data_IF_808966856328
#
_entry.id   IF_808966856328
#
_cell.length_a   1.000
_cell.length_b   1.000
_cell.length_c   1.000
_cell.angle_alpha   90.00
_cell.angle_beta   90.00
_cell.angle_gamma   90.00
#
_symmetry.space_group_name_H-M   'P 1'
#
loop_
_entity.id
_entity.type
_entity.pdbx_description
1 polymer ?
#
# COMPACT_ATOMS: atom_id res chain seq x y z
N UNK A 1 -23.49 -51.93 -49.64
CA UNK A 1 -23.41 -50.97 -47.83
C UNK A 1 -22.06 -51.17 -47.75
N UNK A 2 -21.66 -49.53 -47.09
CA UNK A 2 -20.53 -48.89 -46.65
C UNK A 2 -20.93 -47.60 -46.19
N UNK A 3 -20.93 -47.48 -44.96
CA UNK A 3 -21.31 -46.34 -44.20
C UNK A 3 -20.19 -45.47 -43.51
N UNK A 4 -20.25 -44.25 -44.04
CA UNK A 4 -19.67 -43.29 -42.65
C UNK A 4 -18.86 -43.70 -41.31
N UNK A 5 -17.38 -43.12 -41.52
CA UNK A 5 -17.34 -42.66 -39.87
C UNK A 5 -16.03 -41.29 -40.49
N UNK A 6 -16.58 -39.68 -40.57
CA UNK A 6 -15.63 -39.19 -40.44
C UNK A 6 -16.42 -37.54 -39.22
N UNK A 7 -16.33 -38.51 -38.26
CA UNK A 7 -16.36 -37.62 -37.03
C UNK A 7 -15.56 -38.12 -35.81
N UNK A 8 -14.19 -37.41 -35.78
CA UNK A 8 -13.36 -37.36 -34.34
C UNK A 8 -12.40 -36.27 -34.56
N UNK A 9 -12.24 -34.75 -35.14
CA UNK A 9 -11.14 -33.80 -35.46
C UNK A 9 -11.62 -32.54 -34.46
N UNK A 10 -13.40 -32.59 -34.15
CA UNK A 10 -13.29 -31.36 -33.59
C UNK A 10 -13.18 -31.27 -31.77
N UNK A 11 -12.68 -32.61 -31.26
CA UNK A 11 -12.56 -32.59 -29.53
C UNK A 11 -11.18 -32.03 -29.44
N UNK A 12 -10.28 -32.00 -30.22
CA UNK A 12 -8.77 -31.42 -29.76
C UNK A 12 -8.48 -30.35 -29.53
N UNK A 13 -9.64 -29.40 -30.33
CA UNK A 13 -9.09 -27.91 -30.72
C UNK A 13 -9.91 -27.08 -29.35
N UNK A 14 -11.27 -27.81 -28.44
CA UNK A 14 -11.70 -27.45 -27.70
C UNK A 14 -10.85 -27.18 -26.35
N UNK A 15 -10.04 -28.92 -26.03
CA UNK A 15 -9.08 -29.12 -25.25
C UNK A 15 -8.29 -27.55 -25.27
N UNK A 16 -7.37 -27.66 -26.32
CA UNK A 16 -6.40 -26.69 -26.80
C UNK A 16 -6.67 -25.03 -26.24
N UNK A 17 -8.20 -25.03 -26.65
CA UNK A 17 -8.31 -23.27 -25.98
C UNK A 17 -8.95 -23.41 -24.51
N UNK A 18 -9.61 -24.64 -23.87
CA UNK A 18 -9.65 -24.51 -22.52
C UNK A 18 -8.39 -24.14 -21.51
N UNK A 19 -7.28 -24.87 -22.03
CA UNK A 19 -5.95 -25.26 -21.64
C UNK A 19 -5.27 -23.74 -21.59
N UNK A 20 -5.30 -22.91 -22.60
CA UNK A 20 -5.18 -21.89 -23.34
C UNK A 20 -5.52 -20.55 -22.39
N UNK A 21 -7.21 -21.23 -21.79
CA UNK A 21 -7.89 -19.88 -20.84
C UNK A 21 -7.50 -19.89 -19.66
N UNK A 22 -7.22 -21.44 -19.18
CA UNK A 22 -6.89 -21.44 -17.97
C UNK A 22 -5.31 -21.12 -17.67
N UNK A 23 -4.68 -20.90 -19.25
CA UNK A 23 -3.22 -20.39 -18.33
C UNK A 23 -3.13 -18.71 -18.58
N UNK A 24 -4.20 -18.49 -18.77
CA UNK A 24 -4.55 -16.98 -18.56
C UNK A 24 -5.09 -16.39 -17.36
N UNK A 25 -5.45 -17.06 -16.55
CA UNK A 25 -6.35 -17.30 -15.12
C UNK A 25 -4.97 -17.26 -14.06
N UNK A 26 -3.82 -18.14 -14.65
CA UNK A 26 -2.93 -18.13 -13.62
C UNK A 26 -2.08 -16.33 -13.17
N UNK A 27 -2.49 -16.10 -14.17
CA UNK A 27 -1.05 -14.62 -13.93
C UNK A 27 -1.65 -13.84 -13.41
N UNK A 28 -2.14 -13.97 -12.20
CA UNK A 28 -2.98 -12.42 -11.68
C UNK A 28 -2.67 -12.90 -10.38
N UNK A 29 -1.89 -13.00 -9.56
CA UNK A 29 -1.89 -13.37 -8.11
C UNK A 29 -0.71 -12.27 -7.86
N UNK A 30 -0.90 -10.65 -8.01
CA UNK A 30 -0.11 -9.51 -7.49
C UNK A 30 -0.68 -9.80 -5.82
N UNK A 31 0.87 -9.72 -5.23
CA UNK A 31 0.69 -9.85 -3.85
C UNK A 31 -0.47 -7.99 -3.32
N UNK A 32 -1.42 -8.92 -3.22
CA UNK A 32 -2.62 -7.68 -2.68
C UNK A 32 -2.13 -6.80 -1.43
N UNK A 33 -1.59 -5.98 -1.22
CA UNK A 33 -2.46 -4.98 -0.14
C UNK A 33 -3.05 -4.46 0.25
N UNK A 34 -3.93 -4.92 1.26
CA UNK A 34 -5.43 -3.92 1.70
C UNK A 34 -4.90 -2.88 2.72
N UNK A 35 -5.52 -1.64 2.26
CA UNK A 35 -5.65 -0.63 3.35
C UNK A 35 -6.87 -0.71 3.74
N UNK A 36 -6.86 -0.70 5.10
CA UNK A 36 -7.77 -0.91 6.75
C UNK A 36 -8.13 0.27 6.94
N UNK A 37 -9.04 0.51 7.61
CA UNK A 37 -9.73 1.95 8.59
C UNK A 37 -9.24 2.95 8.54
N UNK A 38 -9.11 3.38 7.33
CA UNK A 38 -8.14 5.18 7.59
C UNK A 38 -9.02 5.97 8.32
N UNK A 39 -8.45 6.85 9.27
CA UNK A 39 -8.90 7.61 9.83
C UNK A 39 -8.02 8.57 10.11
N UNK A 40 -8.77 9.97 9.49
CA UNK A 40 -8.19 11.35 9.73
C UNK A 40 -8.77 12.39 11.18
N UNK A 41 -7.93 12.36 12.38
CA UNK A 41 -8.50 13.24 13.38
C UNK A 41 -7.75 14.12 13.18
N UNK A 42 -8.23 15.23 13.61
CA UNK A 42 -7.73 16.36 14.49
C UNK A 42 -6.59 16.18 15.28
N UNK A 43 -5.43 16.97 15.35
CA UNK A 43 -4.51 16.41 16.81
C UNK A 43 -3.86 18.27 16.76
N UNK A 44 -3.24 18.21 17.20
CA UNK A 44 -2.36 19.64 17.72
C UNK A 44 -1.38 20.33 16.77
N UNK A 45 -0.95 19.60 15.84
CA UNK A 45 -0.14 20.43 15.02
C UNK A 45 -0.76 19.98 13.51
N UNK A 46 -2.19 20.07 13.51
CA UNK A 46 -2.65 19.70 12.17
C UNK A 46 -3.55 18.57 12.36
N UNK A 47 -3.96 17.77 11.02
CA UNK A 47 -4.69 16.32 10.54
C UNK A 47 -3.61 15.65 10.63
N UNK A 48 -3.34 14.11 11.84
CA UNK A 48 -3.35 12.82 12.00
C UNK A 48 -3.61 11.64 11.14
N UNK A 49 -3.14 10.63 10.17
CA UNK A 49 -3.82 9.61 10.03
C UNK A 49 -3.41 8.18 10.69
N UNK A 50 -4.09 7.58 10.29
CA UNK A 50 -4.04 6.11 11.27
C UNK A 50 -4.92 5.53 9.80
N UNK A 51 -3.72 4.46 10.19
CA UNK A 51 -4.48 3.06 9.05
C UNK A 51 -3.81 1.63 9.06
N UNK A 52 -4.56 0.80 8.86
CA UNK A 52 -4.01 -0.94 9.14
C UNK A 52 -4.04 -1.36 7.22
N UNK A 53 -2.81 -1.70 6.91
CA UNK A 53 -2.27 -2.03 5.93
C UNK A 53 -2.07 -3.86 6.10
N UNK A 54 -3.18 -4.89 5.65
CA UNK A 54 -2.88 -5.93 5.64
C UNK A 54 -2.12 -6.37 4.44
N UNK A 55 -1.48 -6.71 4.27
CA UNK A 55 -0.39 -7.71 3.26
C UNK A 55 0.34 -8.63 3.53
N UNK A 56 0.33 -9.60 2.68
CA UNK A 56 1.66 -10.70 2.92
C UNK A 56 2.66 -10.84 2.52
N UNK A 57 3.65 -10.79 3.50
CA UNK A 57 5.27 -10.96 2.60
C UNK A 57 5.69 -12.02 2.20
N UNK A 58 6.32 -11.89 1.00
CA UNK A 58 6.98 -12.74 0.18
C UNK A 58 8.25 -13.37 0.80
N UNK A 59 8.26 -14.82 0.54
CA UNK A 59 9.45 -15.64 1.03
C UNK A 59 10.82 -15.08 0.24
N UNK A 60 10.64 -14.62 -0.79
CA UNK A 60 11.35 -13.58 -1.41
C UNK A 60 12.29 -12.23 -0.74
N UNK A 61 11.36 -11.53 -0.34
CA UNK A 61 11.78 -10.65 0.70
C UNK A 61 11.88 -10.83 2.11
N UNK A 62 11.43 -12.13 2.29
CA UNK A 62 12.23 -12.36 3.69
C UNK A 62 13.26 -13.03 4.01
N UNK A 63 14.24 -13.41 2.65
CA UNK A 63 15.45 -13.89 2.25
C UNK A 63 16.36 -12.63 2.07
N UNK A 64 15.17 -11.80 1.13
CA UNK A 64 16.34 -10.59 1.07
C UNK A 64 16.90 -9.81 2.47
N UNK A 65 15.73 -9.59 2.90
CA UNK A 65 15.85 -8.97 4.28
C UNK A 65 17.07 -9.69 5.53
N UNK A 66 16.97 -10.51 5.37
CA UNK A 66 17.64 -11.84 6.30
C UNK A 66 18.91 -11.99 5.83
N UNK A 67 19.22 -11.44 4.33
CA UNK A 67 20.47 -11.45 3.61
C UNK A 67 20.87 -10.14 3.92
N UNK A 68 20.52 -8.80 4.48
CA UNK A 68 21.23 -7.75 4.80
C UNK A 68 20.66 -6.86 3.74
N UNK A 69 19.90 -7.21 3.04
CA UNK A 69 18.87 -5.81 2.20
C UNK A 69 17.87 -5.30 2.77
N UNK A 70 18.22 -3.84 2.46
CA UNK A 70 17.05 -2.98 3.06
C UNK A 70 16.16 -2.82 2.18
N UNK A 71 14.94 -3.02 2.53
CA UNK A 71 13.63 -2.37 1.82
C UNK A 71 13.11 -1.49 2.16
N UNK A 72 12.66 -0.38 1.31
CA UNK A 72 12.03 0.82 1.72
C UNK A 72 10.72 0.87 1.15
N UNK A 73 9.95 1.05 2.07
CA UNK A 73 8.15 1.27 1.74
C UNK A 73 7.95 2.59 1.58
N UNK A 74 6.80 3.04 0.94
CA UNK A 74 7.15 4.56 0.78
C UNK A 74 5.28 4.47 1.23
N UNK A 75 4.77 4.72 1.52
CA UNK A 75 3.76 5.45 2.50
C UNK A 75 3.03 6.29 1.50
N UNK A 76 2.35 6.78 0.69
CA UNK A 76 1.94 7.96 0.14
C UNK A 76 0.46 8.47 0.39
N UNK A 77 0.23 9.16 0.78
CA UNK A 77 -1.14 10.46 1.10
C UNK A 77 -1.47 11.67 0.21
N UNK A 78 -2.44 11.39 -0.68
CA UNK A 78 -3.10 12.86 -1.10
C UNK A 78 -4.36 12.68 -0.92
N UNK A 79 -4.20 14.42 -0.45
CA UNK A 79 -5.90 15.14 -0.11
C UNK A 79 -6.00 15.69 -1.62
N UNK A 80 -7.20 14.93 -2.14
CA UNK A 80 -8.10 16.05 -3.20
C UNK A 80 -9.12 16.59 -2.93
N UNK A 81 -9.60 18.04 -3.77
CA UNK A 81 -11.09 18.62 -3.85
C UNK A 81 -11.58 17.69 -5.02
N UNK A 82 -12.97 17.36 -4.74
CA UNK A 82 -13.84 16.86 -5.64
C UNK A 82 -14.32 17.73 -6.24
N UNK A 83 -14.08 18.35 -7.45
CA UNK A 83 -14.87 19.60 -8.52
C UNK A 83 -15.36 19.06 -9.40
N UNK A 84 -16.59 19.39 -9.76
CA UNK A 84 -17.29 19.28 -10.94
C UNK A 84 -16.64 18.92 -12.44
N UNK A 85 -15.99 20.26 -12.60
CA UNK A 85 -16.43 20.14 -14.42
C UNK A 85 -14.84 20.61 -14.83
N UNK A 86 -13.78 20.77 -14.13
CA UNK A 86 -12.50 20.88 -15.03
C UNK A 86 -11.18 20.27 -14.47
N UNK A 87 -10.40 20.36 -13.38
CA UNK A 87 -9.69 19.22 -12.80
C UNK A 87 -9.28 19.15 -11.26
N UNK A 88 -8.79 17.50 -10.76
CA UNK A 88 -9.05 17.35 -9.09
C UNK A 88 -7.75 18.57 -8.46
N UNK A 89 -8.38 19.42 -7.21
CA UNK A 89 -6.94 20.38 -7.00
C UNK A 89 -6.61 19.60 -5.97
N UNK A 90 -5.43 19.43 -5.89
CA UNK A 90 -4.19 18.50 -5.09
C UNK A 90 -4.15 19.59 -3.73
N UNK A 91 -4.98 19.16 -2.76
CA UNK A 91 -4.76 20.41 -1.75
C UNK A 91 -3.23 19.92 -0.79
N UNK A 92 -3.19 18.65 -0.62
CA UNK A 92 -2.20 18.35 -0.24
C UNK A 92 -1.23 16.89 -0.38
N UNK A 93 -0.04 16.92 -0.22
CA UNK A 93 0.77 15.61 -0.62
C UNK A 93 1.64 15.36 0.12
N UNK A 94 1.65 13.95 0.70
CA UNK A 94 2.66 13.60 1.82
C UNK A 94 3.29 12.51 1.80
N UNK A 95 4.43 12.14 1.73
CA UNK A 95 4.77 10.48 1.59
C UNK A 95 6.21 10.22 2.63
N UNK A 96 5.92 9.24 3.32
CA UNK A 96 6.69 8.80 4.37
C UNK A 96 7.52 7.54 4.25
N UNK A 97 8.59 7.38 4.57
CA UNK A 97 9.63 6.37 3.93
C UNK A 97 9.73 5.73 5.34
N UNK A 98 9.34 4.42 4.87
CA UNK A 98 9.69 3.27 6.45
C UNK A 98 10.27 1.93 6.06
N UNK A 99 11.80 1.92 6.57
CA UNK A 99 13.16 1.10 5.97
C UNK A 99 13.01 -0.08 7.39
N UNK A 100 12.82 -1.01 6.69
CA UNK A 100 13.14 -2.03 7.31
C UNK A 100 14.78 -2.75 6.83
N UNK A 101 15.34 -2.98 7.70
CA UNK A 101 17.00 -3.83 7.44
C UNK A 101 17.15 -4.64 8.69
N UNK A 102 18.38 -5.67 8.17
CA UNK A 102 18.34 -6.70 9.29
C UNK A 102 19.94 -6.54 9.54
N UNK A 103 20.37 -6.52 11.08
CA UNK A 103 21.60 -6.46 11.77
C UNK A 103 22.14 -7.79 12.20
N UNK A 104 23.08 -8.33 11.40
CA UNK A 104 23.62 -9.72 11.31
C UNK A 104 24.05 -10.11 12.76
N UNK A 105 25.29 -8.57 13.17
CA UNK A 105 25.61 -8.70 14.48
C UNK A 105 25.07 -9.00 15.69
N UNK A 106 24.13 -8.15 15.54
CA UNK A 106 23.01 -7.74 17.10
C UNK A 106 21.50 -9.18 16.83
N UNK A 107 21.62 -9.88 15.43
CA UNK A 107 20.72 -10.73 15.32
C UNK A 107 19.06 -9.49 15.11
N UNK A 108 18.78 -8.32 14.66
CA UNK A 108 18.05 -7.92 14.94
C UNK A 108 17.48 -7.20 13.84
N UNK A 109 15.85 -7.21 13.40
CA UNK A 109 15.28 -6.46 12.60
C UNK A 109 15.09 -5.24 12.88
N UNK A 110 15.53 -4.30 11.97
CA UNK A 110 15.36 -2.72 12.64
C UNK A 110 14.34 -1.77 11.54
N UNK A 111 13.59 -1.55 11.97
CA UNK A 111 12.18 -0.46 11.29
C UNK A 111 12.94 0.89 11.67
N UNK A 112 12.89 2.18 10.95
CA UNK A 112 13.08 3.25 10.80
C UNK A 112 12.24 3.46 9.86
N UNK A 113 11.76 4.95 11.10
CA UNK A 113 10.43 5.72 10.27
C UNK A 113 11.24 7.36 10.29
N UNK A 114 11.50 7.36 9.37
CA UNK A 114 12.25 9.28 9.85
C UNK A 114 13.18 9.09 10.73
N UNK A 115 13.00 9.69 11.79
CA UNK A 115 13.78 10.02 13.00
C UNK A 115 14.05 8.90 14.15
N UNK A 116 12.55 7.92 14.16
CA UNK A 116 12.16 7.00 14.58
C UNK A 116 12.64 5.77 14.64
N UNK A 117 13.67 4.98 15.50
CA UNK A 117 13.77 3.49 15.23
C UNK A 117 13.58 2.77 15.87
N UNK A 118 13.17 1.75 15.70
CA UNK A 118 13.09 0.22 16.16
C UNK A 118 13.65 -1.20 16.09
N UNK A 119 14.10 -1.65 17.32
CA UNK A 119 14.21 -2.95 16.74
C UNK A 119 13.64 -3.86 17.16
N UNK A 120 13.95 -5.24 16.48
CA UNK A 120 12.73 -6.06 16.78
C UNK A 120 13.77 -7.47 16.87
N UNK A 121 13.15 -8.59 18.04
CA UNK A 121 13.54 -9.92 17.58
C UNK A 121 13.49 -10.76 16.79
N UNK A 122 11.97 -10.65 16.36
CA UNK A 122 11.79 -11.38 14.57
C UNK A 122 11.02 -10.49 13.73
N UNK A 123 10.73 -10.95 12.47
CA UNK A 123 10.64 -10.29 11.42
C UNK A 123 8.90 -9.94 11.60
N UNK A 124 8.29 -11.09 11.97
CA UNK A 124 6.45 -10.64 12.28
C UNK A 124 6.31 -9.51 12.99
N UNK A 125 7.00 -9.71 14.13
CA UNK A 125 6.66 -8.27 14.96
C UNK A 125 7.31 -6.70 14.13
N UNK A 126 8.37 -7.12 13.59
CA UNK A 126 8.70 -5.91 12.69
C UNK A 126 7.48 -5.30 11.65
N UNK A 127 7.04 -6.38 11.05
CA UNK A 127 5.79 -6.54 10.05
C UNK A 127 4.39 -6.21 10.70
N UNK A 128 4.26 -6.30 12.16
CA UNK A 128 3.42 -6.27 12.97
C UNK A 128 3.10 -5.11 13.12
N UNK A 129 4.19 -3.88 13.18
CA UNK A 129 4.45 -2.81 13.11
C UNK A 129 4.03 -1.75 12.19
N UNK A 130 5.15 -2.51 10.99
CA UNK A 130 5.07 -2.26 10.16
C UNK A 130 3.65 -1.84 9.03
N UNK A 131 2.77 -2.88 9.48
CA UNK A 131 1.03 -2.86 8.91
C UNK A 131 0.30 -1.86 9.45
N UNK A 132 0.80 -0.90 10.36
CA UNK A 132 0.21 -0.14 11.87
C UNK A 132 0.46 1.31 11.60
N UNK A 133 0.43 2.10 10.69
CA UNK A 133 0.65 3.46 10.49
C UNK A 133 -0.87 4.32 11.54
N UNK A 134 0.29 5.00 12.33
CA UNK A 134 -0.26 5.38 13.69
C UNK A 134 -0.05 7.33 13.95
N UNK A 135 -0.58 8.14 14.41
CA UNK A 135 -0.52 9.35 14.06
C UNK A 135 0.28 10.30 13.13
N UNK A 136 0.16 9.96 11.92
CA UNK A 136 1.38 10.21 10.76
C UNK A 136 0.59 11.86 10.88
N UNK A 137 1.19 12.60 10.59
CA UNK A 137 0.84 14.33 10.45
C UNK A 137 0.79 14.10 9.07
N UNK A 138 -0.20 14.24 8.10
CA UNK A 138 -0.15 14.53 7.01
C UNK A 138 -1.04 15.78 6.76
N UNK A 139 -1.23 16.45 7.30
CA UNK A 139 -1.65 17.95 6.87
C UNK A 139 -1.18 18.93 8.35
N UNK A 140 -0.65 19.91 7.88
CA UNK A 140 -0.15 21.09 8.92
C UNK A 140 -1.16 21.72 9.25
N UNK A 141 -1.14 22.49 10.15
CA UNK A 141 -1.78 23.56 10.46
C UNK A 141 -2.23 24.83 9.41
N UNK A 142 -1.06 24.98 9.23
CA UNK A 142 -1.08 26.00 7.80
C UNK A 142 -2.23 25.59 6.77
N UNK A 143 -2.52 24.43 6.69
CA UNK A 143 -3.59 24.14 5.27
C UNK A 143 -4.69 24.09 5.53
N UNK A 144 -5.29 25.43 5.17
CA UNK A 144 -6.75 25.91 5.54
C UNK A 144 -7.40 25.05 4.78
N UNK A 145 -7.97 23.94 5.54
CA UNK A 145 -9.26 23.32 5.05
C UNK A 145 -10.59 24.10 5.04
N UNK A 146 -11.52 24.19 4.37
CA UNK A 146 -12.60 24.83 4.49
C UNK A 146 -13.91 23.79 5.32
N UNK A 147 -14.18 23.99 6.56
CA UNK A 147 -15.08 23.66 7.57
C UNK A 147 -16.38 23.08 6.35
N UNK A 148 -17.10 22.01 6.72
CA UNK A 148 -18.45 21.68 5.96
C UNK A 148 -18.25 21.55 4.21
N UNK A 149 -17.14 21.20 3.86
CA UNK A 149 -16.40 20.94 2.15
C UNK A 149 -16.02 19.37 2.17
N UNK A 150 -16.60 18.92 1.73
CA UNK A 150 -15.96 17.19 1.03
C UNK A 150 -14.54 16.99 0.36
N UNK A 151 -13.66 16.09 0.80
CA UNK A 151 -12.47 16.36 0.32
C UNK A 151 -12.51 14.52 0.04
N UNK A 152 -11.18 14.63 -1.09
CA UNK A 152 -11.36 13.22 -1.12
C UNK A 152 -9.51 12.53 -1.01
N UNK A 153 -9.95 11.71 0.44
CA UNK A 153 -8.26 11.41 0.89
C UNK A 153 -8.08 10.04 0.34
N UNK A 154 -6.39 9.64 -0.18
CA UNK A 154 -6.41 8.85 -1.17
C UNK A 154 -4.60 8.29 -0.29
N UNK A 155 -4.54 7.01 0.15
CA UNK A 155 -3.97 6.29 0.96
C UNK A 155 -3.42 5.33 -0.15
N UNK A 156 -1.86 4.90 -0.15
CA UNK A 156 -1.19 3.78 -1.17
C UNK A 156 0.09 3.76 -0.03
N UNK A 157 0.44 2.19 -0.17
CA UNK A 157 1.64 1.47 0.67
C UNK A 157 2.22 0.83 -0.73
N UNK A 158 3.53 1.24 -0.91
CA UNK A 158 4.56 0.41 -2.08
C UNK A 158 6.10 0.28 -1.61
N UNK A 159 6.29 -0.60 -1.96
CA UNK A 159 7.92 -0.85 -1.65
C UNK A 159 8.40 -0.57 -3.01
N UNK A 160 9.20 0.01 -2.56
CA UNK A 160 10.25 0.93 -3.91
C UNK A 160 11.68 0.43 -3.83
N UNK A 161 11.61 -0.15 -5.42
CA UNK A 161 12.54 -0.85 -6.05
C UNK A 161 13.54 -0.40 -6.13
N UNK A 162 13.77 0.52 -6.90
CA UNK A 162 14.52 1.55 -6.81
C UNK A 162 15.48 1.95 -6.11
N UNK A 163 15.24 1.57 -4.65
CA UNK A 163 16.39 2.03 -3.73
C UNK A 163 16.98 0.88 -3.14
N UNK A 164 16.72 -0.22 -3.93
CA UNK A 164 17.44 -1.74 -3.55
C UNK A 164 18.67 -1.39 -4.29
N UNK A 165 19.79 -2.15 -3.59
CA UNK A 165 21.26 -2.81 -4.60
C UNK A 165 21.05 -2.57 -6.18
N UNK A 166 21.88 -2.55 -6.83
CA UNK A 166 21.91 -2.80 -8.69
C UNK A 166 21.15 -3.98 -8.74
N UNK A 167 22.13 -4.54 -8.13
CA UNK A 167 21.89 -6.56 -8.66
C UNK A 167 20.37 -7.03 -8.08
N UNK A 168 19.95 -6.32 -7.21
CA UNK A 168 17.87 -6.57 -6.99
C UNK A 168 17.14 -5.90 -8.19
N UNK A 169 18.07 -4.33 -8.07
CA UNK A 169 16.75 -4.06 -9.26
C UNK A 169 16.70 -4.32 -10.82
N UNK A 170 18.20 -5.33 -11.68
CA UNK A 170 17.56 -6.23 -12.43
C UNK A 170 16.76 -7.12 -12.10
N UNK A 171 16.55 -7.84 -11.16
CA UNK A 171 15.63 -9.01 -10.91
C UNK A 171 14.41 -7.81 -10.72
N UNK A 172 13.78 -6.75 -9.60
CA UNK A 172 12.86 -6.10 -9.62
C UNK A 172 11.92 -6.23 -11.09
N UNK A 173 12.76 -5.44 -11.83
CA UNK A 173 12.02 -5.00 -13.33
C UNK A 173 11.77 -6.65 -14.03
N UNK A 174 12.10 -7.50 -14.04
CA UNK A 174 11.33 -8.96 -14.19
C UNK A 174 10.70 -9.91 -13.70
N UNK A 175 10.71 -9.50 -12.65
CA UNK A 175 9.92 -9.98 -11.28
C UNK A 175 8.95 -9.30 -10.36
N UNK A 176 7.54 -9.77 -10.58
CA UNK A 176 6.48 -9.33 -9.40
C UNK A 176 6.70 -10.06 -8.13
N UNK A 177 7.48 -10.58 -7.79
CA UNK A 177 8.03 -10.77 -6.02
C UNK A 177 9.02 -9.89 -5.57
N UNK A 178 9.15 -8.71 -6.19
CA UNK A 178 10.01 -7.69 -5.69
C UNK A 178 8.80 -6.37 -6.18
N UNK A 179 7.51 -6.62 -6.39
CA UNK A 179 6.44 -5.73 -6.67
C UNK A 179 5.57 -5.71 -5.42
N UNK A 180 5.72 -5.66 -4.25
CA UNK A 180 4.70 -5.51 -2.91
C UNK A 180 3.62 -3.88 -2.80
N UNK A 181 2.97 -3.48 -3.96
CA UNK A 181 2.43 -2.25 -3.51
C UNK A 181 0.79 -2.41 -3.45
N UNK A 182 -0.23 -1.54 -2.56
CA UNK A 182 -1.29 -1.29 -2.50
C UNK A 182 -1.76 -0.62 -3.78
N UNK A 183 -2.92 -0.79 -4.05
CA UNK A 183 -3.79 -0.01 -4.93
C UNK A 183 -4.24 1.36 -4.09
N UNK A 184 -4.33 2.66 -4.89
CA UNK A 184 -4.73 3.43 -3.97
C UNK A 184 -6.11 3.46 -3.12
N UNK A 185 -6.50 3.68 -1.85
CA UNK A 185 -7.42 3.98 -1.22
C UNK A 185 -8.51 5.09 -1.38
N UNK A 186 -9.36 5.11 -1.73
CA UNK A 186 -10.06 6.72 -1.47
C UNK A 186 -10.99 6.17 -0.74
N UNK A 187 -11.21 7.68 -0.03
CA UNK A 187 -12.39 7.66 1.34
C UNK A 187 -12.86 9.08 1.07
N UNK A 188 -13.97 9.43 1.30
CA UNK A 188 -14.65 10.72 1.21
C UNK A 188 -14.16 11.13 2.79
N UNK A 189 -13.33 12.44 2.91
CA UNK A 189 -13.16 13.01 4.11
C UNK A 189 -14.35 14.29 4.13
N UNK A 190 -14.74 14.58 4.91
CA UNK A 190 -15.19 15.80 5.64
C UNK A 190 -14.97 16.73 7.29
N UNK A 191 -14.42 17.38 6.63
CA UNK A 191 -13.82 18.82 7.71
C UNK A 191 -14.85 18.91 8.70
N UNK A 192 -14.64 18.75 10.23
CA UNK A 192 -15.77 18.59 11.49
C UNK A 192 -15.54 19.90 11.21
N UNK A 193 -17.01 20.63 11.63
CA UNK A 193 -17.43 21.64 11.63
C UNK A 193 -17.57 21.95 13.34
N UNK A 194 -16.03 22.74 13.57
CA UNK A 194 -15.44 22.80 14.59
C UNK A 194 -16.91 23.82 15.45
N UNK A 195 -17.67 22.86 16.43
CA UNK A 195 -18.86 23.29 17.19
C UNK A 195 -18.42 24.63 18.35
N UNK A 196 -18.76 26.27 18.06
CA UNK A 196 -18.37 26.26 19.52
C UNK A 196 -18.54 25.71 20.72
N UNK A 197 -18.15 26.38 21.60
CA UNK A 197 -18.77 25.92 23.01
C UNK A 197 -19.61 25.85 23.40
N UNK A 198 -20.50 25.03 23.44
CA UNK A 198 -21.79 25.52 24.39
C UNK A 198 -21.91 25.98 25.78
N UNK A 199 -21.86 27.17 25.45
CA UNK A 199 -21.81 28.27 26.27
C UNK A 199 -23.19 28.20 27.46
N UNK A 200 -23.53 27.14 27.86
CA UNK A 200 -24.92 27.15 29.17
C UNK A 200 -25.00 25.37 29.68
N UNK A 201 -24.09 26.08 30.63
CA UNK A 201 -24.86 25.05 31.95
C UNK A 201 -24.85 25.78 33.35
N UNK A 202 -25.88 26.66 33.62
CA UNK A 202 -25.55 27.44 34.78
C UNK A 202 -25.08 27.13 35.81
#
# INVERSE_FOLDING_TARGET
MTASIMRCWKRPLKLLAICWLCLWAALGAASEVEVRNPQLTPGDDGYTLSADFAFEFNSRLEEAVTRGVVLNFLVEFELTRVRWYWLDDKVASRSQTLRLSYNALTRQYRLSSGALHQNFSSLEEALRILSRLRHWTVLDKSVALRPGETYQASLRLRLDPSQLPKPFQLTALANREWNLASDWLNWPFSVPREEPPREGAK
#
